data_IF_457627048866
#
_entry.id   IF_457627048866
#
_cell.length_a   1.000
_cell.length_b   1.000
_cell.length_c   1.000
_cell.angle_alpha   90.00
_cell.angle_beta   90.00
_cell.angle_gamma   90.00
#
_symmetry.space_group_name_H-M   'P 1'
#
loop_
_entity.id
_entity.type
_entity.pdbx_description
1 polymer ?
#
# COMPACT_ATOMS: atom_id res chain seq x y z
N UNK A 1 -22.89 8.15 2.12
CA UNK A 1 -21.40 7.40 2.71
C UNK A 1 -20.34 7.94 2.11
N UNK A 2 -19.59 8.50 3.67
CA UNK A 2 -17.83 9.41 3.43
C UNK A 2 -17.00 8.18 3.60
N UNK A 3 -16.07 8.22 2.05
CA UNK A 3 -14.81 7.43 2.12
C UNK A 3 -14.19 8.16 2.49
N UNK A 4 -13.75 8.21 3.98
CA UNK A 4 -12.71 8.61 4.45
C UNK A 4 -11.35 8.85 3.98
N UNK A 5 -11.19 9.51 3.13
CA UNK A 5 -9.36 9.61 2.51
C UNK A 5 -8.76 9.59 3.58
N UNK A 6 -8.30 8.50 4.17
CA UNK A 6 -7.76 7.91 5.01
C UNK A 6 -5.87 8.22 4.58
N UNK A 7 -5.39 8.91 4.74
CA UNK A 7 -4.27 9.42 3.80
C UNK A 7 -3.20 8.48 4.19
N UNK A 8 -2.90 7.49 2.71
CA UNK A 8 -2.15 6.75 2.68
C UNK A 8 -0.62 7.18 2.90
N UNK A 9 -0.17 8.09 3.97
CA UNK A 9 1.19 8.67 3.74
C UNK A 9 1.94 7.47 4.59
N UNK A 10 1.07 5.98 5.33
CA UNK A 10 2.15 4.86 5.72
C UNK A 10 1.38 3.84 5.21
N UNK A 11 2.91 2.54 5.36
CA UNK A 11 2.11 1.76 4.49
C UNK A 11 1.10 0.30 5.57
N UNK A 12 1.40 0.68 6.44
CA UNK A 12 0.48 0.51 7.74
C UNK A 12 -1.15 0.73 7.51
N UNK A 13 -1.44 1.69 6.56
CA UNK A 13 -2.51 2.13 6.10
C UNK A 13 -3.04 0.73 4.70
N UNK A 14 -2.15 0.75 4.44
CA UNK A 14 -2.98 -0.58 3.21
C UNK A 14 -3.20 -1.72 3.69
N UNK A 15 -2.45 -2.66 4.62
CA UNK A 15 -3.09 -3.48 5.54
C UNK A 15 -4.28 -3.36 6.09
N UNK A 16 -4.04 -2.13 6.83
CA UNK A 16 -5.50 -1.21 7.27
C UNK A 16 -6.58 -1.46 6.41
N UNK A 17 -6.67 -0.92 5.35
CA UNK A 17 -7.33 -0.71 4.07
C UNK A 17 -7.69 -2.34 3.75
N UNK A 18 -7.23 -2.76 3.31
CA UNK A 18 -7.63 -4.02 2.97
C UNK A 18 -8.50 -5.03 3.80
N UNK A 19 -8.08 -4.72 5.35
CA UNK A 19 -8.72 -5.72 6.11
C UNK A 19 -10.17 -4.78 6.11
N UNK A 20 -10.34 -3.25 5.95
CA UNK A 20 -11.86 -2.81 6.37
C UNK A 20 -12.40 -3.21 5.25
N UNK A 21 -11.73 -3.73 4.32
CA UNK A 21 -12.40 -3.85 2.93
C UNK A 21 -13.07 -5.20 2.61
N UNK A 22 -12.30 -5.97 3.58
CA UNK A 22 -12.73 -7.13 4.03
C UNK A 22 -14.54 -7.53 4.49
N UNK A 23 -14.00 -6.44 5.97
CA UNK A 23 -15.38 -6.50 6.81
C UNK A 23 -16.47 -5.84 5.86
N UNK A 24 -16.08 -5.14 5.30
CA UNK A 24 -16.88 -4.20 4.59
C UNK A 24 -17.72 -5.16 3.38
N UNK A 25 -17.13 -6.04 2.63
CA UNK A 25 -17.18 -7.14 1.74
C UNK A 25 -18.06 -8.36 2.52
N UNK A 26 -17.68 -8.47 3.73
CA UNK A 26 -18.76 -9.55 4.58
C UNK A 26 -19.99 -8.98 4.98
N UNK A 27 -20.11 -7.57 5.31
CA UNK A 27 -21.19 -6.91 5.57
C UNK A 27 -22.20 -6.56 4.44
N UNK A 28 -21.56 -6.24 2.84
CA UNK A 28 -22.46 -6.18 2.09
C UNK A 28 -23.26 -7.73 1.71
N UNK A 29 -22.52 -8.93 2.03
CA UNK A 29 -22.81 -10.14 1.65
C UNK A 29 -23.80 -10.25 2.67
N UNK A 30 -24.05 -10.23 3.71
CA UNK A 30 -24.87 -10.22 4.91
C UNK A 30 -26.54 -9.46 4.44
N UNK A 31 -26.12 -8.70 3.57
CA UNK A 31 -27.59 -7.71 2.72
C UNK A 31 -27.68 -8.28 1.41
N UNK A 32 -27.08 -9.63 1.21
CA UNK A 32 -27.57 -10.01 -0.29
C UNK A 32 -26.59 -9.76 -1.59
N UNK A 33 -25.51 -8.67 -0.89
CA UNK A 33 -24.80 -8.00 -2.40
C UNK A 33 -23.42 -8.73 -2.46
N UNK A 34 -23.17 -9.27 -3.38
CA UNK A 34 -22.39 -10.65 -3.35
C UNK A 34 -20.95 -9.48 -4.14
N UNK A 35 -19.54 -9.66 -3.74
CA UNK A 35 -18.77 -8.89 -4.35
C UNK A 35 -18.02 -9.90 -4.55
N UNK A 36 -17.05 -9.52 -5.59
CA UNK A 36 -16.57 -10.50 -6.29
C UNK A 36 -14.64 -10.36 -5.47
N UNK A 37 -14.28 -11.78 -5.13
CA UNK A 37 -12.64 -11.95 -4.12
C UNK A 37 -11.96 -11.20 -4.82
N UNK A 38 -11.65 -10.50 -5.97
CA UNK A 38 -10.76 -9.75 -7.04
C UNK A 38 -11.16 -8.39 -6.73
N UNK A 39 -12.52 -8.37 -6.03
CA UNK A 39 -12.85 -6.21 -5.74
C UNK A 39 -11.77 -6.00 -3.92
N UNK A 40 -11.67 -6.17 -3.43
CA UNK A 40 -10.44 -5.58 -2.78
C UNK A 40 -9.40 -5.43 -2.57
N UNK A 41 -8.09 -6.23 -3.65
CA UNK A 41 -7.41 -6.04 -4.16
C UNK A 41 -7.36 -5.04 -5.05
N UNK A 42 -8.49 -5.15 -6.63
CA UNK A 42 -7.89 -3.79 -7.20
C UNK A 42 -8.59 -2.70 -6.41
N UNK A 43 -9.75 -1.90 -5.26
CA UNK A 43 -9.76 -1.04 -4.77
C UNK A 43 -8.46 -0.57 -3.97
N UNK A 44 -7.62 -1.35 -3.54
CA UNK A 44 -6.36 -1.04 -2.79
C UNK A 44 -5.82 -0.27 -3.62
N UNK A 45 -5.52 -1.27 -4.67
CA UNK A 45 -4.53 -0.92 -6.22
C UNK A 45 -5.02 0.77 -6.86
N UNK A 46 -5.84 0.80 -6.74
CA UNK A 46 -6.77 2.40 -7.00
C UNK A 46 -6.53 3.55 -5.88
N UNK A 47 -6.54 2.61 -4.59
CA UNK A 47 -5.94 4.45 -3.99
C UNK A 47 -4.98 4.35 -3.15
N UNK A 48 -3.99 3.63 -3.43
CA UNK A 48 -2.54 3.68 -3.28
C UNK A 48 -1.99 5.27 -3.62
N UNK A 49 -0.85 5.27 -2.49
CA UNK A 49 -0.30 6.52 -2.98
C UNK A 49 0.59 6.46 -4.06
N UNK A 50 1.55 7.74 -4.36
CA UNK A 50 2.39 7.60 -5.72
C UNK A 50 3.70 6.98 -5.22
N UNK A 51 4.23 6.86 -4.24
CA UNK A 51 4.73 6.19 -3.49
C UNK A 51 4.91 4.99 -3.61
N UNK A 52 3.71 4.28 -3.77
CA UNK A 52 3.74 2.79 -4.02
C UNK A 52 3.42 2.87 -5.65
N UNK A 53 4.36 3.50 -6.39
CA UNK A 53 3.67 2.71 -7.50
C UNK A 53 4.77 1.85 -8.04
N UNK A 54 5.79 1.55 -7.94
CA UNK A 54 6.70 0.10 -8.54
C UNK A 54 5.69 -1.04 -7.60
N UNK A 55 5.21 -1.52 -6.55
CA UNK A 55 4.09 -1.83 -5.97
C UNK A 55 2.82 -2.45 -6.86
N UNK A 56 2.39 -1.53 -7.40
CA UNK A 56 1.43 -1.72 -8.79
C UNK A 56 2.00 -1.89 -9.88
N UNK A 57 3.07 -1.72 -10.32
CA UNK A 57 3.97 -2.33 -10.75
C UNK A 57 4.13 -3.83 -11.30
N UNK A 58 4.53 -4.12 -9.68
CA UNK A 58 4.99 -5.65 -10.03
C UNK A 58 2.85 -6.21 -10.06
N UNK A 59 2.33 -5.69 -9.19
CA UNK A 59 0.92 -6.68 -9.76
C UNK A 59 0.73 -6.24 -10.94
N UNK A 60 0.54 -5.53 -12.08
CA UNK A 60 0.01 -5.58 -13.23
C UNK A 60 1.48 -6.35 -14.61
N UNK A 61 2.30 -6.57 -13.56
CA UNK A 61 3.16 -7.36 -14.51
C UNK A 61 2.87 -8.78 -14.26
N UNK A 62 2.71 -9.59 -13.05
CA UNK A 62 2.90 -10.83 -12.22
C UNK A 62 1.45 -11.22 -13.60
N UNK A 63 2.28 -12.77 -14.07
CA UNK A 63 1.23 -13.70 -15.03
C UNK A 63 0.02 -13.88 -14.44
N UNK A 64 0.32 -14.89 -12.98
CA UNK A 64 -0.94 -14.89 -12.38
C UNK A 64 -1.13 -14.02 -11.20
N UNK A 65 -2.57 -14.19 -11.13
CA UNK A 65 -3.61 -13.01 -10.32
C UNK A 65 -2.98 -13.37 -8.59
N UNK A 66 -2.27 -12.17 -7.87
CA UNK A 66 -2.12 -12.91 -6.45
C UNK A 66 -3.40 -12.96 -5.92
N UNK A 67 -3.43 -14.20 -4.93
CA UNK A 67 -4.17 -14.20 -3.63
C UNK A 67 -4.38 -12.68 -2.86
N UNK A 68 -5.36 -13.01 -1.86
CA UNK A 68 -5.44 -11.86 -1.00
C UNK A 68 -4.07 -11.71 0.21
N UNK A 69 -3.84 -12.95 -0.11
CA UNK A 69 -2.85 -13.24 1.21
C UNK A 69 -1.85 -13.15 0.58
N UNK A 70 -1.32 -13.28 -0.49
CA UNK A 70 0.04 -13.03 -1.72
C UNK A 70 0.45 -11.80 -1.59
N UNK A 71 -0.78 -10.91 -1.96
CA UNK A 71 -1.19 -9.59 -1.90
C UNK A 71 -0.90 -9.06 -0.55
N UNK A 72 -1.25 -9.39 0.79
CA UNK A 72 -0.50 -9.12 2.00
C UNK A 72 0.86 -8.90 1.66
N UNK A 73 1.46 -10.18 1.78
CA UNK A 73 2.76 -10.20 1.81
C UNK A 73 3.41 -9.80 1.07
N UNK A 74 2.65 -9.17 -0.04
CA UNK A 74 3.85 -8.35 -1.00
C UNK A 74 3.67 -7.14 -0.16
N UNK A 75 2.50 -6.44 0.43
CA UNK A 75 2.26 -4.86 1.08
C UNK A 75 3.41 -5.23 2.01
N UNK A 76 3.58 -6.08 2.72
CA UNK A 76 4.20 -6.35 3.88
C UNK A 76 5.85 -5.58 3.15
N UNK A 77 6.84 -6.50 2.61
CA UNK A 77 7.47 -6.03 1.65
C UNK A 77 8.00 -5.08 1.42
N UNK A 78 6.44 -4.11 0.44
CA UNK A 78 7.04 -2.74 0.26
C UNK A 78 6.78 -1.85 1.25
N UNK A 79 6.46 -2.07 2.13
CA UNK A 79 6.47 -1.39 3.75
C UNK A 79 8.01 -1.35 4.22
N UNK A 80 8.82 -2.56 4.20
CA UNK A 80 10.32 -3.08 4.44
C UNK A 80 10.72 -1.99 3.45
N UNK A 81 10.64 -1.98 2.10
CA UNK A 81 11.22 -1.17 1.17
C UNK A 81 11.49 0.56 1.37
N UNK A 82 10.17 0.63 1.55
CA UNK A 82 9.98 1.91 1.99
C UNK A 82 10.77 3.11 2.96
N UNK A 83 10.21 2.38 4.21
CA UNK A 83 10.78 2.23 5.76
C UNK A 83 12.49 2.29 5.10
N UNK A 84 13.28 1.88 4.55
CA UNK A 84 14.55 1.93 4.29
C UNK A 84 14.96 3.34 3.57
N UNK A 85 14.00 2.76 2.27
CA UNK A 85 14.22 4.11 1.46
C UNK A 85 14.22 5.19 1.90
N UNK A 86 13.77 5.25 2.72
CA UNK A 86 13.20 6.81 3.40
C UNK A 86 14.38 6.99 4.63
N UNK A 87 14.86 6.17 4.89
CA UNK A 87 16.25 6.57 6.47
C UNK A 87 17.41 6.48 5.24
N UNK A 88 17.61 6.16 3.72
CA UNK A 88 18.82 6.56 3.37
C UNK A 88 18.14 8.04 2.72
N UNK A 89 17.35 8.13 2.62
CA UNK A 89 17.49 9.60 1.82
C UNK A 89 17.64 10.62 3.34
N UNK A 90 17.33 10.31 4.36
CA UNK A 90 17.86 11.47 5.22
C UNK A 90 19.18 11.39 5.92
N UNK A 91 19.95 10.28 5.58
CA UNK A 91 21.25 9.87 5.84
C UNK A 91 22.35 10.79 5.18
N UNK A 92 21.71 10.76 3.38
CA UNK A 92 21.73 11.48 2.16
C UNK A 92 22.29 13.24 2.39
N UNK A 93 20.77 13.52 2.96
CA UNK A 93 20.56 14.98 3.61
C UNK A 93 21.70 14.99 4.15
N UNK A 94 21.75 14.34 5.71
CA UNK A 94 22.75 15.07 6.42
C UNK A 94 24.56 14.91 6.21
N UNK A 95 24.48 13.95 5.38
CA UNK A 95 25.75 14.05 4.90
C UNK A 95 26.23 14.90 3.70
N UNK A 96 25.40 15.77 2.56
CA UNK A 96 25.14 16.61 2.28
C UNK A 96 25.59 18.14 3.03
N UNK A 97 24.83 18.29 4.22
CA UNK A 97 24.80 19.85 4.97
C UNK A 97 26.04 19.48 5.58
N UNK A 98 26.38 18.67 6.10
CA UNK A 98 28.05 18.85 6.99
C UNK A 98 28.98 19.01 5.94
N UNK A 99 28.78 18.72 4.23
CA UNK A 99 29.64 19.16 3.56
C UNK A 99 29.69 20.66 2.68
N UNK A 100 28.60 20.89 3.16
CA UNK A 100 28.54 22.63 2.81
C UNK A 100 28.71 23.20 4.04
N UNK A 101 28.58 23.14 5.35
CA UNK A 101 28.57 23.96 6.52
C UNK A 101 30.40 23.36 6.85
N UNK A 102 31.51 22.43 5.80
CA UNK A 102 32.90 22.83 5.95
C UNK A 102 33.81 23.60 4.88
N UNK A 103 32.59 24.43 4.42
CA UNK A 103 33.58 25.75 3.73
C UNK A 103 33.53 26.89 4.30
#
# INVERSE_FOLDING_TARGET
MKFTSLKLITVKGVRDHITKMRDLAARLKALEVEMSESFPVHYVLNTLPPQCVPFKISYNTHKDKWSIDEFLTMCDQEDGRLILKMGESALTITQRKRSVQAK
#
